data_IF_878202033198
#
_entry.id   IF_878202033198
#
_cell.length_a   1.000
_cell.length_b   1.000
_cell.length_c   1.000
_cell.angle_alpha   90.00
_cell.angle_beta   90.00
_cell.angle_gamma   90.00
#
_symmetry.space_group_name_H-M   'P 1'
#
loop_
_entity.id
_entity.type
_entity.pdbx_description
1 polymer ?
#
# COMPACT_ATOMS: atom_id res chain seq x y z
N UNK A 1 16.36 -12.40 -15.08
CA UNK A 1 15.53 -12.15 -16.35
C UNK A 1 16.67 -11.25 -17.02
N UNK A 2 16.94 -11.90 -17.95
CA UNK A 2 17.88 -11.32 -18.84
C UNK A 2 17.13 -9.72 -19.56
N UNK A 3 17.46 -8.33 -18.94
CA UNK A 3 16.90 -7.78 -19.73
C UNK A 3 16.60 -7.90 -21.09
N UNK A 4 15.45 -7.25 -21.69
CA UNK A 4 15.51 -7.72 -23.36
C UNK A 4 15.89 -6.40 -24.16
N UNK A 5 16.86 -5.76 -24.25
CA UNK A 5 17.82 -5.03 -24.82
C UNK A 5 17.10 -3.64 -25.61
N UNK A 6 15.92 -4.21 -26.49
CA UNK A 6 15.63 -3.56 -27.13
C UNK A 6 14.19 -3.29 -27.30
N UNK A 7 13.59 -3.26 -25.96
CA UNK A 7 12.19 -3.08 -25.33
C UNK A 7 12.19 -2.07 -24.23
N UNK A 8 11.56 -0.74 -24.71
CA UNK A 8 11.18 -0.08 -23.22
C UNK A 8 9.75 0.21 -23.07
N UNK A 9 9.23 0.42 -22.16
CA UNK A 9 8.02 0.87 -21.70
C UNK A 9 7.94 2.31 -21.58
N UNK A 10 6.78 2.71 -21.99
CA UNK A 10 6.18 3.90 -21.65
C UNK A 10 4.12 4.08 -21.08
N UNK A 11 4.44 4.86 -20.35
CA UNK A 11 2.97 5.08 -18.99
C UNK A 11 2.98 6.23 -19.47
N UNK A 12 1.56 6.40 -19.62
CA UNK A 12 0.57 7.18 -19.86
C UNK A 12 0.07 8.29 -18.86
N UNK A 13 0.56 9.07 -18.05
CA UNK A 13 0.18 9.46 -17.12
C UNK A 13 -0.05 11.26 -16.78
N UNK A 14 -0.47 11.51 -17.73
CA UNK A 14 -0.44 13.00 -17.83
C UNK A 14 -2.01 13.39 -17.72
N UNK A 15 -3.26 12.45 -17.86
CA UNK A 15 -4.50 13.01 -18.03
C UNK A 15 -4.86 13.61 -17.06
N UNK A 16 -6.09 14.49 -16.72
CA UNK A 16 -6.16 15.35 -16.10
C UNK A 16 -7.53 14.97 -14.79
N UNK A 17 -7.70 13.98 -15.59
CA UNK A 17 -8.56 13.09 -14.65
C UNK A 17 -10.22 13.79 -14.48
N UNK A 18 -10.91 14.51 -15.03
CA UNK A 18 -12.22 15.53 -14.51
C UNK A 18 -13.12 14.77 -14.01
N UNK A 19 -13.43 13.06 -14.71
CA UNK A 19 -14.74 12.79 -13.96
C UNK A 19 -14.49 12.24 -12.74
N UNK A 20 -12.99 12.26 -11.98
CA UNK A 20 -13.06 11.98 -10.32
C UNK A 20 -13.01 12.89 -10.08
N UNK A 21 -13.51 13.84 -10.47
CA UNK A 21 -14.38 15.18 -9.23
C UNK A 21 -13.18 16.03 -8.62
N UNK A 22 -11.96 15.40 -8.66
CA UNK A 22 -10.89 15.51 -7.33
C UNK A 22 -10.03 16.08 -7.77
N UNK A 23 -8.94 16.84 -7.08
CA UNK A 23 -7.90 17.90 -6.63
C UNK A 23 -6.73 17.18 -6.86
N UNK A 24 -6.94 15.38 -6.41
CA UNK A 24 -5.75 14.66 -6.30
C UNK A 24 -5.44 14.32 -8.25
N UNK A 25 -4.19 14.27 -8.97
CA UNK A 25 -4.05 13.69 -10.40
C UNK A 25 -4.87 12.21 -10.14
N UNK A 26 -5.60 11.83 -11.35
CA UNK A 26 -5.96 10.68 -11.87
C UNK A 26 -5.17 9.47 -11.13
N UNK A 27 -4.36 9.11 -11.76
CA UNK A 27 -2.87 8.13 -11.51
C UNK A 27 -2.41 8.09 -9.71
N UNK A 28 -2.59 9.13 -9.52
CA UNK A 28 -2.02 9.42 -7.81
C UNK A 28 -3.28 8.94 -6.76
N UNK A 29 -4.51 8.77 -7.03
CA UNK A 29 -5.87 8.12 -6.20
C UNK A 29 -5.11 6.49 -6.39
N UNK A 30 -5.26 6.01 -4.77
CA UNK A 30 -4.79 4.92 -4.13
C UNK A 30 -5.72 3.39 -4.32
N UNK A 31 -5.32 2.05 -4.55
CA UNK A 31 -5.87 1.39 -4.16
C UNK A 31 -4.73 0.38 -3.07
N UNK A 32 -5.63 -0.54 -2.80
CA UNK A 32 -4.42 -1.77 -2.41
C UNK A 32 -3.26 -1.03 -1.59
N UNK A 33 -3.66 0.40 -0.37
CA UNK A 33 -2.46 0.96 -0.13
C UNK A 33 -1.19 1.73 -1.38
N UNK A 34 -1.16 1.42 -2.36
CA UNK A 34 -0.50 1.88 -3.46
C UNK A 34 -0.88 3.29 -4.64
N UNK A 35 -0.79 3.92 -4.90
CA UNK A 35 -1.46 4.70 -6.28
C UNK A 35 -1.60 4.28 -7.90
N UNK A 36 -2.23 4.40 -8.34
CA UNK A 36 -2.54 3.99 -9.65
C UNK A 36 -1.20 3.41 -10.32
N UNK A 37 -0.76 4.76 -11.27
CA UNK A 37 0.56 4.61 -11.57
C UNK A 37 1.78 3.76 -10.65
N UNK A 38 1.48 3.87 -9.63
CA UNK A 38 2.66 2.49 -8.61
C UNK A 38 2.03 1.09 -9.16
N UNK A 39 0.71 0.72 -9.02
CA UNK A 39 0.53 -0.42 -10.13
C UNK A 39 1.50 -0.77 -11.15
N UNK A 40 1.12 -0.25 -11.89
CA UNK A 40 1.69 -0.14 -13.30
C UNK A 40 3.14 -0.39 -13.55
N UNK A 41 3.73 0.78 -12.94
CA UNK A 41 5.09 0.42 -12.90
C UNK A 41 5.51 -0.43 -12.33
N UNK A 42 5.17 -1.14 -10.86
CA UNK A 42 5.51 -2.39 -10.86
C UNK A 42 5.21 -3.30 -11.58
N UNK A 43 4.29 -3.52 -12.46
CA UNK A 43 3.97 -4.55 -13.19
C UNK A 43 4.73 -4.28 -14.67
N UNK A 44 5.64 -3.32 -14.52
CA UNK A 44 6.00 -3.10 -16.09
C UNK A 44 7.69 -3.42 -15.60
N UNK A 45 7.96 -3.01 -14.51
CA UNK A 45 9.37 -3.41 -13.74
C UNK A 45 9.62 -4.78 -13.67
N UNK A 46 8.45 -5.42 -13.90
CA UNK A 46 9.03 -7.11 -14.07
C UNK A 46 9.03 -7.78 -16.08
N UNK A 47 8.82 -6.58 -16.74
CA UNK A 47 9.34 -6.87 -18.11
C UNK A 47 10.37 -6.21 -18.80
N UNK A 48 10.73 -4.86 -18.17
CA UNK A 48 11.94 -3.94 -18.18
C UNK A 48 12.78 -3.86 -17.31
N UNK A 49 13.96 -3.49 -16.96
CA UNK A 49 14.55 -2.42 -15.92
C UNK A 49 13.85 -1.40 -15.80
N UNK A 50 14.12 -0.37 -14.69
CA UNK A 50 13.40 0.70 -14.57
C UNK A 50 14.29 1.81 -15.36
N UNK A 51 15.28 1.69 -15.69
CA UNK A 51 15.76 2.78 -16.65
C UNK A 51 14.82 2.71 -18.22
N UNK A 52 14.57 1.74 -18.46
CA UNK A 52 13.71 1.29 -19.87
C UNK A 52 12.30 2.07 -19.46
N UNK A 53 11.51 2.57 -18.60
CA UNK A 53 10.55 3.04 -18.00
C UNK A 53 9.89 4.23 -18.35
N UNK A 54 9.23 4.99 -19.09
CA UNK A 54 9.35 6.18 -19.33
C UNK A 54 8.09 6.58 -19.08
N UNK A 55 7.57 7.54 -17.94
CA UNK A 55 6.40 7.78 -17.47
C UNK A 55 5.92 9.69 -18.19
N UNK A 56 4.50 9.50 -18.90
CA UNK A 56 4.71 10.65 -19.53
C UNK A 56 3.66 11.53 -18.67
N UNK A 57 4.49 12.72 -17.95
CA UNK A 57 3.40 13.11 -16.92
C UNK A 57 2.85 14.64 -17.36
N UNK A 58 1.90 15.26 -16.67
CA UNK A 58 1.97 16.57 -17.32
C UNK A 58 0.94 17.22 -15.96
N UNK A 59 -0.57 16.86 -16.26
CA UNK A 59 -1.80 17.56 -14.58
C UNK A 59 -0.40 17.23 -13.36
N UNK A 60 -0.03 18.38 -13.02
CA UNK A 60 0.54 18.33 -11.53
C UNK A 60 1.62 17.55 -11.59
N UNK A 61 2.45 17.51 -12.47
CA UNK A 61 4.19 16.63 -12.57
C UNK A 61 4.54 16.39 -11.44
N UNK A 62 4.92 17.58 -11.35
CA UNK A 62 6.15 17.57 -10.19
C UNK A 62 5.10 16.66 -8.74
N UNK A 63 3.96 16.49 -8.40
CA UNK A 63 3.48 15.96 -7.50
C UNK A 63 3.24 14.57 -7.85
N UNK A 64 3.19 14.11 -9.16
CA UNK A 64 3.54 12.58 -9.77
C UNK A 64 5.03 12.68 -9.78
N UNK A 65 5.53 12.84 -10.26
CA UNK A 65 7.17 12.26 -10.02
C UNK A 65 6.90 12.46 -8.76
N UNK A 66 7.08 13.17 -7.59
CA UNK A 66 7.31 12.45 -6.40
C UNK A 66 6.60 11.57 -5.79
N UNK A 67 5.72 11.25 -5.83
CA UNK A 67 4.62 10.16 -5.93
C UNK A 67 5.47 8.66 -6.13
N UNK A 68 6.35 9.10 -7.00
CA UNK A 68 6.90 7.26 -7.73
C UNK A 68 8.08 7.73 -7.87
N UNK A 69 9.05 8.24 -7.03
CA UNK A 69 10.17 8.79 -7.13
C UNK A 69 11.31 7.64 -7.39
N UNK A 70 11.20 7.13 -6.02
CA UNK A 70 11.81 5.83 -5.22
C UNK A 70 11.59 4.40 -6.56
N UNK A 71 11.05 4.88 -7.49
CA UNK A 71 11.19 3.89 -8.55
C UNK A 71 11.90 4.07 -9.04
N UNK A 72 12.62 4.43 -9.47
CA UNK A 72 14.25 5.05 -10.54
C UNK A 72 13.90 4.91 -12.08
N UNK A 73 12.24 5.09 -12.39
CA UNK A 73 11.73 5.39 -13.76
C UNK A 73 12.36 6.95 -14.23
N UNK A 74 12.25 7.02 -15.60
CA UNK A 74 12.35 8.35 -16.16
C UNK A 74 11.00 8.74 -16.24
N UNK A 75 11.15 10.24 -16.29
CA UNK A 75 9.80 11.04 -16.84
C UNK A 75 10.26 12.02 -17.90
N UNK A 76 8.92 12.00 -18.44
CA UNK A 76 8.83 12.91 -20.09
C UNK A 76 7.49 13.87 -19.32
N UNK A 77 7.86 15.28 -20.15
CA UNK A 77 6.75 15.97 -19.54
C UNK A 77 5.88 16.51 -21.00
N UNK A 78 4.79 16.48 -20.78
CA UNK A 78 3.43 17.13 -21.75
C UNK A 78 3.01 18.29 -21.04
N UNK A 79 3.78 18.98 -21.21
CA UNK A 79 3.42 20.57 -20.71
C UNK A 79 1.64 20.81 -21.02
N UNK A 80 1.49 20.26 -22.93
CA UNK A 80 -0.15 20.09 -23.03
C UNK A 80 -0.73 19.31 -23.04
N UNK A 81 -1.81 19.18 -22.77
CA UNK A 81 -2.46 17.75 -22.47
C UNK A 81 -3.41 17.86 -23.95
N UNK A 82 -2.53 17.42 -25.26
CA UNK A 82 -3.17 17.66 -26.72
C UNK A 82 -3.75 16.16 -27.13
N UNK A 83 -3.79 15.31 -25.70
CA UNK A 83 -4.03 13.78 -26.33
C UNK A 83 -3.20 12.65 -26.32
N UNK A 84 -3.85 11.65 -26.37
CA UNK A 84 -2.71 10.34 -25.85
C UNK A 84 -1.10 10.11 -27.40
N UNK A 85 -1.75 10.31 -28.71
CA UNK A 85 -0.55 10.50 -29.64
C UNK A 85 0.51 11.97 -29.35
N UNK A 86 -0.46 12.60 -28.66
CA UNK A 86 0.80 14.10 -27.99
C UNK A 86 1.94 13.70 -27.19
N UNK A 87 1.40 12.50 -26.53
CA UNK A 87 1.69 12.24 -24.87
C UNK A 87 3.09 11.38 -25.84
N UNK A 88 3.11 10.89 -27.02
CA UNK A 88 4.01 9.66 -27.75
C UNK A 88 4.97 10.74 -28.29
N UNK A 89 4.47 11.75 -28.83
CA UNK A 89 5.46 12.99 -29.34
C UNK A 89 6.27 13.62 -28.65
N UNK A 90 5.90 13.78 -27.42
CA UNK A 90 6.51 14.20 -26.35
C UNK A 90 8.19 13.06 -26.13
N UNK A 91 7.47 11.71 -25.94
CA UNK A 91 8.57 10.81 -25.51
C UNK A 91 9.10 10.20 -27.16
N UNK A 92 9.08 10.60 -27.94
CA UNK A 92 9.64 10.41 -29.03
C UNK A 92 11.51 10.48 -29.48
N UNK A 93 11.80 11.29 -28.69
CA UNK A 93 13.29 11.65 -28.56
C UNK A 93 13.84 10.27 -27.59
N UNK A 94 13.19 10.20 -26.64
CA UNK A 94 13.41 8.99 -25.13
C UNK A 94 13.36 7.79 -25.85
N UNK A 95 12.62 7.40 -26.38
CA UNK A 95 12.37 6.21 -27.12
C UNK A 95 13.21 5.54 -28.76
N UNK A 96 13.46 6.68 -29.27
CA UNK A 96 14.03 6.70 -30.37
C UNK A 96 15.20 5.55 -30.41
N UNK A 97 15.99 5.01 -29.42
CA UNK A 97 16.82 4.00 -29.23
C UNK A 97 16.65 2.56 -29.58
N UNK A 98 15.08 2.29 -28.86
CA UNK A 98 14.59 1.04 -28.98
C UNK A 98 13.88 0.74 -29.83
N UNK A 99 14.11 -0.59 -30.20
CA UNK A 99 13.05 -1.17 -31.58
C UNK A 99 12.31 -1.32 -31.55
N UNK A 100 10.84 -1.62 -30.01
CA UNK A 100 9.98 -2.07 -30.28
C UNK A 100 9.90 -1.17 -28.37
N UNK A 101 8.37 -0.34 -28.61
CA UNK A 101 7.55 -0.31 -27.24
C UNK A 101 6.33 -0.71 -26.38
N UNK A 102 6.45 -0.97 -25.84
CA UNK A 102 4.94 -0.77 -25.01
C UNK A 102 4.30 -0.14 -24.74
N UNK A 103 3.30 0.57 -25.12
CA UNK A 103 2.27 1.64 -24.20
C UNK A 103 1.45 1.10 -23.19
N UNK A 104 1.63 1.47 -22.44
CA UNK A 104 0.29 1.12 -20.84
C UNK A 104 -0.23 2.60 -20.48
N UNK A 105 -1.31 2.62 -19.89
CA UNK A 105 -2.18 3.28 -19.36
C UNK A 105 -2.01 3.62 -17.76
N UNK A 106 -1.17 4.52 -16.96
CA UNK A 106 -1.18 4.93 -15.44
C UNK A 106 -2.59 4.67 -15.17
N UNK A 107 -3.52 4.77 -15.63
CA UNK A 107 -5.10 4.61 -14.67
C UNK A 107 -5.53 3.09 -14.69
N UNK A 108 -4.94 1.92 -15.58
CA UNK A 108 -5.03 0.79 -15.13
C UNK A 108 -3.87 -0.25 -14.27
N UNK A 109 -4.52 -0.12 -12.81
CA UNK A 109 -3.73 -0.56 -11.91
C UNK A 109 -3.93 -2.21 -11.52
N UNK A 110 -4.46 -2.82 -12.90
CA UNK A 110 -4.92 -4.13 -12.19
C UNK A 110 -4.25 -5.21 -13.42
N UNK A 111 -3.45 -4.60 -14.17
CA UNK A 111 -2.20 -5.29 -15.12
C UNK A 111 -1.46 -6.00 -14.60
N UNK A 112 -1.42 -7.23 -15.12
CA UNK A 112 -0.42 -8.01 -14.80
C UNK A 112 0.71 -8.28 -15.35
N UNK A 113 1.51 -8.63 -14.99
CA UNK A 113 3.15 -9.09 -16.05
C UNK A 113 2.80 -10.08 -16.71
N UNK A 114 2.12 -10.64 -16.95
CA UNK A 114 2.25 -12.33 -17.53
C UNK A 114 1.43 -11.87 -19.16
N UNK A 115 -0.12 -10.87 -18.78
CA UNK A 115 -0.39 -10.65 -19.51
C UNK A 115 0.27 -9.14 -20.25
N UNK A 116 1.33 -8.49 -20.05
CA UNK A 116 1.96 -7.74 -20.48
C UNK A 116 3.22 -8.32 -21.04
N UNK A 117 3.70 -9.33 -20.95
CA UNK A 117 4.60 -10.48 -21.35
C UNK A 117 3.66 -11.45 -22.68
N UNK A 118 2.75 -11.34 -22.66
CA UNK A 118 1.47 -12.26 -23.38
C UNK A 118 1.74 -11.05 -24.83
N UNK A 119 1.25 -10.06 -24.49
CA UNK A 119 1.23 -8.57 -25.48
C UNK A 119 2.81 -8.86 -26.46
N UNK A 120 3.55 -8.50 -25.31
CA UNK A 120 4.84 -8.48 -26.29
C UNK A 120 5.32 -9.67 -27.03
N UNK A 121 5.19 -11.13 -26.73
CA UNK A 121 5.05 -12.37 -27.09
C UNK A 121 4.37 -12.51 -28.24
N UNK A 122 3.15 -12.00 -28.16
CA UNK A 122 2.36 -11.66 -29.45
C UNK A 122 2.55 -11.08 -30.72
N UNK A 123 3.23 -9.49 -30.15
CA UNK A 123 3.81 -8.84 -31.10
C UNK A 123 4.91 -9.03 -32.46
N UNK A 124 5.87 -9.77 -31.62
CA UNK A 124 7.20 -10.11 -31.94
C UNK A 124 6.68 -11.53 -33.02
N UNK A 125 6.00 -12.22 -32.88
CA UNK A 125 5.58 -13.20 -33.11
C UNK A 125 4.59 -13.51 -34.22
N UNK A 126 3.83 -12.09 -34.75
CA UNK A 126 3.54 -11.68 -35.80
C UNK A 126 4.24 -10.59 -36.23
N UNK A 127 5.12 -10.46 -36.15
CA UNK A 127 6.14 -9.02 -36.73
C UNK A 127 4.96 -7.71 -37.13
N UNK A 128 4.18 -7.87 -36.27
CA UNK A 128 3.39 -6.35 -36.00
C UNK A 128 3.92 -4.89 -36.07
N UNK A 129 3.34 -4.08 -36.90
CA UNK A 129 3.84 -2.61 -36.81
C UNK A 129 3.17 -1.74 -35.58
N UNK A 130 1.67 -2.67 -35.50
CA UNK A 130 1.15 -2.00 -34.21
C UNK A 130 0.42 -3.62 -33.49
N UNK A 131 0.40 -3.79 -32.37
CA UNK A 131 -0.59 -5.37 -31.42
C UNK A 131 -1.17 -3.58 -30.99
N UNK A 132 -3.15 -4.32 -30.74
CA UNK A 132 -3.52 -3.96 -29.43
C UNK A 132 -4.03 -4.86 -28.24
N UNK A 133 -3.94 -4.50 -27.02
CA UNK A 133 -4.48 -5.59 -26.01
C UNK A 133 -5.71 -5.21 -26.17
N UNK A 134 -6.72 -6.34 -25.95
CA UNK A 134 -7.98 -6.25 -26.01
C UNK A 134 -8.72 -6.74 -25.14
N UNK A 135 -9.98 -6.10 -24.28
CA UNK A 135 -10.85 -6.99 -23.80
C UNK A 135 -12.41 -6.92 -23.91
N UNK A 136 -13.00 -7.94 -23.70
CA UNK A 136 -14.50 -8.14 -23.61
C UNK A 136 -15.32 -8.16 -22.24
N UNK A 137 -15.52 -7.15 -22.12
CA UNK A 137 -16.00 -6.83 -20.66
C UNK A 137 -17.55 -7.22 -20.81
N UNK A 138 -18.14 -7.53 -19.54
CA UNK A 138 -19.80 -7.46 -19.51
C UNK A 138 -20.53 -6.40 -20.24
N UNK A 139 -20.46 -4.78 -19.67
CA UNK A 139 -20.37 -3.72 -20.30
C UNK A 139 -18.86 -3.05 -20.85
N UNK A 140 -19.27 -2.95 -22.00
CA UNK A 140 -18.28 -2.37 -22.94
C UNK A 140 -18.29 -1.09 -23.40
N UNK A 141 -19.70 -0.11 -22.68
CA UNK A 141 -20.12 1.30 -22.60
C UNK A 141 -18.73 2.37 -21.95
N UNK A 142 -18.53 3.21 -23.25
CA UNK A 142 -17.24 4.25 -22.84
C UNK A 142 -16.06 4.03 -23.53
N UNK A 143 -15.72 2.42 -24.18
CA UNK A 143 -14.69 2.26 -24.40
C UNK A 143 -14.81 2.15 -25.93
N UNK A 144 -13.76 2.76 -26.76
CA UNK A 144 -13.53 2.60 -28.21
C UNK A 144 -13.52 0.55 -28.72
N UNK A 145 -14.21 0.46 -29.38
CA UNK A 145 -14.74 -1.15 -30.07
C UNK A 145 -13.51 -1.43 -31.27
N UNK A 146 -13.05 -2.32 -30.75
CA UNK A 146 -11.98 -2.63 -31.75
C UNK A 146 -12.67 -3.82 -33.21
N UNK A 147 -12.69 -3.30 -34.45
CA UNK A 147 -13.26 -3.89 -35.77
C UNK A 147 -12.13 -4.98 -36.28
N UNK A 148 -12.66 -6.26 -36.28
CA UNK A 148 -11.01 -6.71 -36.96
C UNK A 148 -12.20 -7.46 -38.02
N UNK A 149 -10.88 -7.68 -39.08
CA UNK A 149 -11.19 -8.03 -40.41
C UNK A 149 -12.23 -9.15 -39.99
N UNK A 150 -12.42 -10.21 -39.64
CA UNK A 150 -13.44 -11.14 -39.49
C UNK A 150 -13.36 -11.44 -38.47
N UNK A 151 -14.44 -11.91 -37.82
CA UNK A 151 -14.19 -12.67 -36.59
C UNK A 151 -13.42 -13.54 -36.08
N UNK A 152 -13.07 -14.05 -36.48
CA UNK A 152 -11.65 -15.44 -36.15
C UNK A 152 -10.19 -14.94 -36.57
N UNK A 153 -10.33 -13.16 -37.07
CA UNK A 153 -9.04 -12.56 -37.55
C UNK A 153 -8.21 -11.92 -36.59
N UNK A 154 -6.83 -12.04 -36.40
CA UNK A 154 -6.29 -11.34 -35.51
C UNK A 154 -5.65 -9.80 -36.12
N UNK A 155 -6.25 -10.21 -37.12
CA UNK A 155 -5.98 -8.44 -37.86
C UNK A 155 -7.07 -7.42 -37.69
N UNK A 156 -6.76 -5.72 -37.32
CA UNK A 156 -7.42 -4.97 -36.76
C UNK A 156 -8.12 -4.13 -38.30
N UNK A 157 -8.97 -3.97 -38.71
CA UNK A 157 -9.60 -3.30 -39.44
C UNK A 157 -10.03 -1.84 -39.22
N UNK A 158 -10.30 -1.64 -38.05
CA UNK A 158 -10.20 -0.30 -37.25
C UNK A 158 -10.57 -0.31 -35.74
N UNK A 159 -10.17 1.08 -35.54
CA UNK A 159 -10.70 1.44 -33.38
C UNK A 159 -11.95 2.17 -34.00
N UNK A 160 -12.61 2.29 -33.20
CA UNK A 160 -14.37 2.82 -33.08
C UNK A 160 -14.03 3.56 -32.25
N UNK A 161 -14.07 5.20 -31.51
CA UNK A 161 -14.16 5.25 -30.72
C UNK A 161 -15.95 5.94 -30.41
N UNK A 162 -16.14 5.49 -28.85
CA UNK A 162 -17.71 5.05 -28.41
C UNK A 162 -18.94 6.53 -28.86
N UNK A 163 -18.71 7.61 -29.13
CA UNK A 163 -19.18 8.29 -29.84
C UNK A 163 -19.89 8.19 -31.29
N UNK A 164 -18.58 7.33 -31.80
CA UNK A 164 -18.75 7.46 -33.83
C UNK A 164 -19.04 5.94 -33.93
N UNK A 165 -19.54 5.34 -32.85
CA UNK A 165 -20.02 3.70 -33.10
C UNK A 165 -21.11 3.99 -33.87
N UNK A 166 -21.36 3.14 -35.10
CA UNK A 166 -23.11 2.61 -35.73
C UNK A 166 -23.70 1.82 -35.02
N UNK A 167 -24.56 1.77 -35.13
CA UNK A 167 -25.77 0.66 -34.18
C UNK A 167 -25.43 -0.66 -34.29
N UNK A 168 -24.50 -1.37 -35.79
CA UNK A 168 -24.40 -2.93 -35.62
C UNK A 168 -23.01 -2.50 -34.81
N UNK A 169 -21.85 -1.57 -34.78
CA UNK A 169 -20.72 -1.71 -33.77
C UNK A 169 -20.68 -1.57 -32.85
N UNK A 170 -22.08 -0.90 -31.91
CA UNK A 170 -22.26 -1.07 -30.92
C UNK A 170 -22.33 -2.35 -30.18
N UNK A 171 -22.80 -3.49 -31.03
CA UNK A 171 -22.94 -4.76 -30.64
C UNK A 171 -21.86 -5.58 -30.05
N UNK A 172 -20.45 -4.55 -30.81
CA UNK A 172 -19.00 -5.45 -30.52
C UNK A 172 -18.71 -5.15 -29.03
N UNK A 173 -18.28 -6.52 -28.50
CA UNK A 173 -17.83 -6.49 -26.50
C UNK A 173 -16.96 -6.00 -26.54
N UNK A 174 -15.74 -6.14 -27.97
CA UNK A 174 -14.59 -5.94 -27.97
C UNK A 174 -13.87 -4.63 -27.67
N UNK A 175 -13.51 -4.44 -26.82
CA UNK A 175 -12.92 -3.16 -26.53
C UNK A 175 -11.35 -2.81 -26.78
N UNK A 176 -11.14 -1.57 -27.07
CA UNK A 176 -9.45 -0.80 -26.83
C UNK A 176 -9.32 -0.52 -25.54
N UNK A 177 -8.34 -1.34 -24.79
CA UNK A 177 -7.82 -1.11 -23.72
C UNK A 177 -7.07 0.30 -23.14
N UNK A 178 -6.36 0.89 -24.84
CA UNK A 178 -5.58 2.00 -24.49
C UNK A 178 -4.13 1.27 -24.36
N UNK A 179 -3.83 -0.17 -24.42
CA UNK A 179 -2.46 -0.75 -23.92
C UNK A 179 -1.81 -0.86 -25.38
N UNK A 180 -0.48 -1.15 -25.87
CA UNK A 180 -0.17 -1.10 -27.11
C UNK A 180 1.27 -1.66 -26.94
N UNK A 181 1.47 -2.14 -27.95
CA UNK A 181 3.15 -2.70 -28.51
C UNK A 181 3.09 -2.22 -30.09
N UNK A 182 4.50 -1.46 -29.96
CA UNK A 182 4.76 -0.72 -31.37
C UNK A 182 6.02 -1.36 -31.61
N UNK A 183 6.28 -1.33 -33.19
CA UNK A 183 7.44 -1.42 -33.78
C UNK A 183 7.93 0.58 -33.90
N UNK A 184 8.88 0.83 -32.89
CA UNK A 184 9.29 1.86 -32.62
C UNK A 184 9.59 2.83 -33.81
N UNK A 185 10.43 2.34 -35.09
CA UNK A 185 10.89 3.19 -36.25
C UNK A 185 9.89 3.42 -37.05
N UNK A 186 8.36 2.52 -36.94
CA UNK A 186 7.28 2.51 -37.45
C UNK A 186 6.15 3.39 -37.10
N UNK A 187 5.79 4.11 -35.82
CA UNK A 187 5.13 4.38 -35.00
C UNK A 187 5.93 5.87 -35.20
N UNK A 188 7.72 5.94 -34.88
CA UNK A 188 7.89 7.52 -35.24
C UNK A 188 7.90 7.98 -36.68
N UNK A 189 8.03 7.29 -37.58
CA UNK A 189 7.81 7.77 -39.19
C UNK A 189 6.16 7.84 -39.61
N UNK A 190 5.35 7.56 -38.90
CA UNK A 190 3.62 7.78 -39.11
C UNK A 190 2.74 8.77 -37.60
N UNK A 191 4.10 8.90 -36.59
CA UNK A 191 3.59 9.89 -35.53
C UNK A 191 2.61 11.71 -35.75
N UNK A 192 3.55 11.58 -36.86
CA UNK A 192 3.81 13.14 -37.12
C UNK A 192 2.59 13.43 -38.06
N UNK A 193 1.60 12.50 -38.41
CA UNK A 193 0.46 12.39 -39.45
C UNK A 193 -1.08 12.16 -38.55
N UNK A 194 -0.91 12.02 -37.38
CA UNK A 194 -1.91 12.40 -36.92
C UNK A 194 -2.65 13.75 -36.83
N UNK A 195 -3.88 13.68 -36.50
CA UNK A 195 -4.31 14.83 -36.87
C UNK A 195 -5.52 15.09 -35.56
N UNK A 196 -5.59 16.26 -35.11
CA UNK A 196 -6.64 16.55 -33.81
C UNK A 196 -7.93 17.14 -34.87
N UNK A 197 -8.41 16.56 -36.05
CA UNK A 197 -9.65 17.02 -36.58
C UNK A 197 -10.98 16.14 -36.54
N UNK A 198 -10.90 16.05 -34.73
CA UNK A 198 -12.12 14.92 -34.23
C UNK A 198 -12.65 15.81 -33.65
N UNK A 199 -14.04 15.53 -32.70
CA UNK A 199 -14.40 16.02 -31.99
C UNK A 199 -14.20 16.49 -30.74
N UNK A 200 -12.95 16.22 -30.24
CA UNK A 200 -12.05 17.02 -28.87
C UNK A 200 -10.95 17.72 -29.65
N UNK A 201 -10.79 17.66 -30.30
CA UNK A 201 -9.02 18.67 -30.89
C UNK A 201 -8.04 17.62 -30.67
N UNK A 202 -7.92 16.75 -30.34
CA UNK A 202 -7.08 15.93 -29.98
C UNK A 202 -6.38 14.68 -30.32
N UNK A 203 -4.94 14.66 -30.62
CA UNK A 203 -4.24 13.62 -30.97
C UNK A 203 -4.26 12.32 -30.55
N UNK A 204 -5.44 11.56 -31.26
CA UNK A 204 -5.16 10.06 -30.95
C UNK A 204 -4.81 8.98 -31.02
N UNK A 205 -3.92 8.28 -30.28
CA UNK A 205 -2.90 7.34 -30.45
C UNK A 205 -3.88 6.11 -31.46
N UNK A 206 -5.05 5.93 -31.05
CA UNK A 206 -5.58 5.15 -31.58
C UNK A 206 -6.05 5.34 -33.10
N UNK A 207 -5.81 6.53 -33.42
CA UNK A 207 -5.67 6.75 -35.01
C UNK A 207 -4.27 6.00 -36.02
N UNK A 208 -3.55 5.87 -34.91
CA UNK A 208 -2.36 5.13 -35.96
C UNK A 208 -2.78 4.15 -35.87
N UNK A 209 -3.49 2.67 -35.67
CA UNK A 209 -3.89 1.67 -36.64
C UNK A 209 -4.63 2.24 -38.21
N UNK A 210 -5.27 3.05 -37.89
CA UNK A 210 -5.68 3.32 -39.52
C UNK A 210 -3.86 4.03 -40.23
N UNK A 211 -3.64 5.31 -40.02
CA UNK A 211 -2.36 5.12 -40.50
C UNK A 211 -1.78 4.31 -40.99
N UNK A 212 -1.48 3.06 -40.41
CA UNK A 212 -0.72 1.93 -40.35
C UNK A 212 -0.95 1.14 -41.15
N UNK A 213 -2.22 0.76 -41.43
CA UNK A 213 -2.97 0.25 -42.26
C UNK A 213 -3.14 0.58 -43.92
N UNK A 214 -3.11 2.14 -44.04
CA UNK A 214 -3.30 2.35 -45.01
C UNK A 214 -2.04 2.63 -45.51
N UNK A 215 -0.86 2.65 -44.64
CA UNK A 215 0.45 2.50 -44.98
C UNK A 215 1.14 1.09 -45.17
N UNK A 216 0.03 0.32 -45.52
CA UNK A 216 0.47 -1.84 -45.83
C UNK A 216 0.83 -2.21 -44.38
N UNK A 217 1.04 -1.69 -43.00
CA UNK A 217 1.66 -1.94 -42.07
C UNK A 217 0.74 -3.01 -41.51
N UNK A 218 1.19 -3.98 -40.96
CA UNK A 218 0.68 -4.88 -40.03
C UNK A 218 -0.19 -4.57 -38.31
N UNK A 219 -1.20 -4.60 -38.55
CA UNK A 219 -2.11 -4.15 -37.01
C UNK A 219 -2.98 -4.86 -36.54
N UNK A 220 -2.18 -5.85 -35.58
CA UNK A 220 -3.38 -6.71 -34.93
C UNK A 220 -3.95 -7.15 -33.37
N UNK A 221 -4.46 -7.63 -33.25
CA UNK A 221 -4.96 -7.52 -31.79
C UNK A 221 -4.97 -9.22 -30.88
N UNK A 222 -4.59 -8.87 -29.68
CA UNK A 222 -4.89 -9.91 -28.52
C UNK A 222 -5.89 -9.54 -27.53
N UNK A 223 -6.39 -10.44 -27.06
CA UNK A 223 -7.61 -10.36 -25.80
C UNK A 223 -6.67 -10.65 -24.76
N UNK A 224 -6.90 -10.11 -23.38
CA UNK A 224 -6.75 -9.93 -22.41
C UNK A 224 -7.58 -11.29 -21.46
N UNK A 225 -6.91 -12.25 -21.32
CA UNK A 225 -7.53 -13.56 -20.59
C UNK A 225 -8.53 -12.80 -19.61
N UNK A 226 -8.67 -12.00 -18.56
CA UNK A 226 -9.36 -11.33 -17.32
C UNK A 226 -9.63 -9.88 -18.31
N UNK A 227 -10.99 -9.55 -18.71
CA UNK A 227 -11.25 -8.11 -19.07
C UNK A 227 -11.36 -7.08 -17.36
N UNK A 228 -11.16 -7.53 -16.90
CA UNK A 228 -10.80 -7.02 -15.12
C UNK A 228 -9.47 -6.33 -15.59
N UNK A 229 -8.24 -6.57 -15.77
CA UNK A 229 -6.68 -6.47 -15.96
C UNK A 229 -6.78 -4.95 -16.57
N UNK A 230 -7.53 -5.11 -17.65
CA UNK A 230 -7.32 -3.32 -18.38
C UNK A 230 -8.20 -2.53 -18.32
N UNK A 231 -9.24 -2.73 -17.22
CA UNK A 231 -9.85 -1.61 -16.96
C UNK A 231 -9.16 -0.40 -16.20
N UNK A 232 -9.44 0.59 -16.35
CA UNK A 232 -9.18 2.18 -15.59
C UNK A 232 -10.23 2.57 -14.72
N UNK A 233 -9.63 3.06 -14.34
CA UNK A 233 -10.60 4.50 -12.95
C UNK A 233 -10.91 5.63 -13.33
N UNK A 234 -11.78 5.84 -14.18
CA UNK A 234 -12.38 7.12 -14.59
C UNK A 234 -13.56 7.70 -13.79
N UNK A 235 -14.40 6.96 -12.66
CA UNK A 235 -14.90 7.40 -11.61
C UNK A 235 -14.53 6.43 -10.19
N UNK A 236 -15.03 7.66 -9.34
CA UNK A 236 -15.21 7.27 -7.60
C UNK A 236 -15.57 5.47 -7.36
N UNK A 237 -16.95 5.57 -8.43
CA UNK A 237 -17.30 4.13 -8.41
C UNK A 237 -16.20 2.83 -8.79
N UNK A 238 -16.05 3.40 -10.29
CA UNK A 238 -14.90 2.25 -10.56
C UNK A 238 -13.71 2.03 -9.81
N UNK A 239 -13.03 3.34 -9.31
CA UNK A 239 -11.91 3.02 -8.23
C UNK A 239 -12.17 2.26 -7.13
N UNK A 240 -13.44 2.51 -6.32
CA UNK A 240 -13.36 1.76 -5.68
C UNK A 240 -13.85 -0.44 -5.54
N UNK A 241 -14.28 -0.30 -7.03
CA UNK A 241 -14.30 -1.43 -7.65
C UNK A 241 -13.15 -2.14 -8.26
N UNK A 242 -12.21 -1.31 -8.56
CA UNK A 242 -11.14 -2.10 -8.83
C UNK A 242 -10.06 -2.29 -7.26
N UNK A 243 -10.14 -1.51 -6.42
CA UNK A 243 -9.55 -1.60 -5.33
C UNK A 243 -10.06 -2.72 -4.82
N UNK A 244 -11.63 -3.25 -4.48
CA UNK A 244 -12.27 -4.00 -3.82
C UNK A 244 -11.67 -5.81 -4.75
N UNK A 245 -11.34 -5.61 -6.13
CA UNK A 245 -11.25 -6.70 -6.82
C UNK A 245 -9.86 -7.10 -6.92
N UNK A 246 -8.76 -5.84 -6.72
CA UNK A 246 -7.09 -6.16 -5.86
C UNK A 246 -7.12 -6.48 -4.74
N UNK A 247 -7.76 -6.19 -3.76
CA UNK A 247 -7.95 -7.08 -2.02
C UNK A 247 -8.56 -8.44 -2.01
N UNK A 248 -9.59 -8.08 -3.15
CA UNK A 248 -10.27 -9.76 -3.41
C UNK A 248 -9.06 -10.92 -3.76
N UNK A 249 -7.98 -10.44 -5.05
CA UNK A 249 -7.08 -11.13 -5.44
C UNK A 249 -5.71 -11.23 -4.33
N UNK A 250 -5.59 -10.11 -3.65
CA UNK A 250 -4.78 -10.59 -2.59
C UNK A 250 -5.33 -11.59 -1.31
N UNK A 251 -6.05 -10.90 -1.07
CA UNK A 251 -6.78 -12.38 0.21
C UNK A 251 -6.87 -13.78 -0.60
N UNK A 252 -7.03 -14.14 -1.89
CA UNK A 252 -7.13 -15.26 -2.61
C UNK A 252 -5.62 -15.38 -2.64
N UNK A 253 -4.38 -14.93 -3.01
CA UNK A 253 -3.29 -15.05 -3.23
C UNK A 253 -2.80 -15.88 -2.24
N UNK A 254 -2.95 -15.08 -0.63
CA UNK A 254 -2.43 -15.24 0.49
C UNK A 254 -3.26 -16.66 0.81
N UNK A 255 -4.59 -17.24 0.90
CA UNK A 255 -5.01 -18.34 0.76
C UNK A 255 -4.17 -19.40 0.19
N UNK A 256 -3.71 -18.91 -0.94
CA UNK A 256 -3.15 -20.40 -1.78
C UNK A 256 -1.94 -20.57 -1.30
N UNK A 257 -1.27 -19.35 -0.47
CA UNK A 257 -0.22 -19.37 0.12
C UNK A 257 -0.16 -20.21 1.54
N UNK A 258 -1.57 -20.67 2.08
CA UNK A 258 -1.67 -21.43 3.29
C UNK A 258 -2.06 -20.68 4.52
N UNK A 259 -2.21 -19.61 4.12
CA UNK A 259 -2.90 -18.31 5.11
C UNK A 259 -4.36 -18.34 5.12
N UNK A 260 -5.04 -18.56 6.69
CA UNK A 260 -6.27 -19.03 6.70
C UNK A 260 -6.71 -17.16 7.19
N UNK A 261 -7.51 -16.95 6.25
CA UNK A 261 -8.22 -15.61 6.30
C UNK A 261 -10.01 -15.48 6.41
N UNK A 262 -10.29 -15.62 7.51
CA UNK A 262 -12.09 -15.76 7.80
C UNK A 262 -12.78 -14.45 7.59
N UNK A 263 -13.72 -14.61 6.51
CA UNK A 263 -14.33 -13.37 6.19
C UNK A 263 -13.64 -12.76 5.49
N UNK A 264 -13.08 -13.59 4.26
CA UNK A 264 -11.62 -12.13 3.40
C UNK A 264 -12.30 -10.98 3.05
N UNK A 265 -14.38 -10.74 2.73
CA UNK A 265 -14.39 -9.63 2.02
C UNK A 265 -15.09 -8.84 3.43
N UNK A 266 -14.67 -9.05 4.85
CA UNK A 266 -14.39 -8.19 5.68
C UNK A 266 -13.41 -7.65 5.84
N UNK A 267 -11.91 -8.14 5.42
CA UNK A 267 -10.69 -7.38 5.78
C UNK A 267 -10.07 -6.51 4.98
N UNK A 268 -9.48 -5.75 5.14
CA UNK A 268 -8.79 -4.72 4.84
C UNK A 268 -6.95 -4.87 4.65
N UNK A 269 -6.51 -5.58 3.37
CA UNK A 269 -5.53 -6.17 3.03
C UNK A 269 -5.14 -5.14 2.24
N UNK A 270 -3.70 -4.63 1.99
CA UNK A 270 -2.98 -3.90 1.16
C UNK A 270 -2.04 -4.93 -0.14
N UNK A 271 -1.84 -4.50 -0.85
CA UNK A 271 -1.53 -5.26 -2.18
C UNK A 271 0.29 -5.72 -1.73
N UNK A 272 0.99 -5.41 -1.12
CA UNK A 272 2.16 -5.24 -0.70
C UNK A 272 2.68 -6.00 0.95
N UNK A 273 1.32 -6.81 1.24
CA UNK A 273 1.15 -7.35 2.46
C UNK A 273 1.68 -8.99 2.36
N UNK A 274 2.90 -9.24 2.97
CA UNK A 274 2.90 -10.14 3.21
C UNK A 274 2.95 -11.06 3.98
N UNK A 275 2.25 -12.61 4.53
CA UNK A 275 2.05 -12.88 5.90
C UNK A 275 2.40 -14.85 5.04
N UNK A 276 3.35 -15.39 6.21
CA UNK A 276 3.61 -16.81 5.92
C UNK A 276 2.66 -17.72 5.87
N UNK A 277 2.43 -18.88 5.89
CA UNK A 277 1.38 -20.44 6.17
C UNK A 277 1.48 -20.25 7.30
N UNK A 278 0.15 -20.52 7.76
CA UNK A 278 -0.32 -21.45 8.94
C UNK A 278 -0.95 -20.81 10.13
N UNK A 279 -0.61 -18.80 9.14
CA UNK A 279 -1.21 -17.92 10.39
C UNK A 279 -2.84 -17.80 10.29
N UNK A 280 -3.41 -17.10 11.26
CA UNK A 280 -4.56 -17.06 11.22
C UNK A 280 -5.20 -15.56 11.16
N UNK A 281 -5.83 -15.42 10.29
CA UNK A 281 -6.43 -13.40 10.09
C UNK A 281 -7.95 -13.65 10.14
N UNK A 282 -8.72 -13.14 11.39
CA UNK A 282 -9.77 -13.34 11.94
C UNK A 282 -10.78 -12.30 11.22
N UNK A 283 -12.18 -12.23 10.96
CA UNK A 283 -12.65 -11.06 10.39
C UNK A 283 -12.36 -9.56 11.35
N UNK A 284 -12.53 -8.33 10.17
CA UNK A 284 -12.40 -7.09 10.70
C UNK A 284 -11.06 -6.74 10.89
N UNK A 285 -10.18 -7.33 10.62
CA UNK A 285 -8.77 -7.18 10.45
C UNK A 285 -8.15 -6.84 9.11
N UNK A 286 -7.49 -4.99 9.51
CA UNK A 286 -6.60 -4.25 8.51
C UNK A 286 -5.10 -4.16 8.66
N UNK A 287 -4.15 -5.08 7.04
CA UNK A 287 -3.51 -5.62 7.41
C UNK A 287 -3.00 -4.09 6.26
N UNK A 288 -2.07 -2.99 6.59
CA UNK A 288 -1.52 -2.45 5.70
C UNK A 288 -0.25 -1.80 5.27
N UNK A 289 -0.05 -1.28 4.23
CA UNK A 289 1.53 -0.71 3.68
C UNK A 289 2.48 -2.15 3.58
N UNK A 290 3.09 -2.18 4.17
CA UNK A 290 4.44 -3.33 3.72
C UNK A 290 4.44 -3.75 5.33
N UNK A 291 3.18 -4.16 5.64
CA UNK A 291 3.23 -5.34 6.72
C UNK A 291 3.88 -6.70 6.49
N UNK A 292 4.23 -7.60 6.93
CA UNK A 292 4.97 -8.56 7.31
C UNK A 292 4.90 -9.24 8.43
N UNK A 293 4.17 -10.64 8.30
CA UNK A 293 3.80 -11.45 9.27
C UNK A 293 4.43 -12.97 8.94
N UNK A 294 4.77 -13.36 9.86
CA UNK A 294 5.35 -14.82 10.18
C UNK A 294 4.72 -15.91 10.32
N UNK A 295 4.98 -17.29 10.13
CA UNK A 295 3.85 -17.85 10.43
C UNK A 295 3.79 -18.87 12.12
N UNK A 296 2.73 -19.06 11.81
CA UNK A 296 1.77 -19.68 12.97
C UNK A 296 0.96 -18.38 13.97
N UNK A 297 1.02 -17.61 12.94
CA UNK A 297 0.02 -15.92 13.79
C UNK A 297 -1.14 -16.38 14.40
N UNK A 298 -1.99 -15.90 15.16
CA UNK A 298 -2.83 -15.57 15.49
C UNK A 298 -3.35 -13.98 15.34
N UNK A 299 -4.36 -12.98 14.41
CA UNK A 299 -4.45 -12.01 14.39
C UNK A 299 -6.00 -11.64 14.89
N UNK A 300 -5.92 -11.19 16.01
CA UNK A 300 -7.63 -11.03 16.26
C UNK A 300 -8.29 -9.73 15.57
N UNK A 301 -9.96 -10.36 15.73
CA UNK A 301 -10.68 -9.07 14.97
C UNK A 301 -10.44 -7.72 14.92
N UNK A 302 -10.48 -6.90 14.90
CA UNK A 302 -10.47 -4.81 14.69
C UNK A 302 -9.28 -4.66 15.46
N UNK A 303 -7.93 -5.46 14.67
CA UNK A 303 -6.92 -4.85 14.77
C UNK A 303 -6.32 -4.89 13.68
N UNK A 304 -5.54 -3.39 13.68
CA UNK A 304 -4.77 -2.87 12.43
C UNK A 304 -3.46 -2.34 12.53
N UNK A 305 -2.94 -2.66 12.19
CA UNK A 305 -1.59 -3.38 11.46
C UNK A 305 -0.54 -2.53 10.59
N UNK A 306 -0.13 -1.66 10.43
CA UNK A 306 0.39 -0.91 9.44
C UNK A 306 2.12 -0.76 9.49
N UNK A 307 2.62 -1.16 8.46
CA UNK A 307 4.36 -1.10 8.05
C UNK A 307 4.65 -1.92 9.05
N UNK A 308 4.19 -3.02 9.51
CA UNK A 308 5.03 -3.42 10.70
C UNK A 308 5.38 -4.99 10.27
N UNK A 309 6.52 -5.47 11.05
CA UNK A 309 7.08 -7.00 11.01
C UNK A 309 6.98 -7.40 12.03
N UNK A 310 5.89 -8.76 12.19
CA UNK A 310 5.82 -9.58 13.19
C UNK A 310 6.29 -10.63 12.69
N UNK A 311 7.04 -11.34 13.77
CA UNK A 311 8.22 -12.70 14.08
C UNK A 311 6.66 -13.89 13.87
N UNK A 312 7.39 -15.10 14.29
CA UNK A 312 6.26 -16.52 14.44
C UNK A 312 5.21 -16.41 15.54
N UNK A 313 4.99 -17.23 15.55
CA UNK A 313 4.30 -17.81 16.56
C UNK A 313 3.84 -16.30 17.54
N UNK A 314 3.38 -15.15 16.74
CA UNK A 314 2.67 -13.94 17.76
C UNK A 314 1.24 -14.08 17.18
N UNK A 315 1.07 -13.68 18.52
CA UNK A 315 -0.36 -13.69 19.04
C UNK A 315 -0.70 -12.14 19.57
N UNK A 316 -1.54 -11.39 18.40
CA UNK A 316 -2.18 -10.17 18.31
C UNK A 316 -3.82 -10.16 18.76
N UNK A 317 -4.05 -9.90 19.76
CA UNK A 317 -5.64 -9.60 20.72
C UNK A 317 -6.57 -8.54 19.51
N UNK A 318 -8.06 -8.89 20.03
CA UNK A 318 -8.76 -7.93 19.53
C UNK A 318 -8.42 -6.45 19.51
N UNK A 319 -8.71 -5.41 18.90
CA UNK A 319 -8.81 -4.25 18.77
C UNK A 319 -7.39 -3.53 19.00
N UNK A 320 -6.25 -4.10 18.79
CA UNK A 320 -4.83 -3.47 18.38
C UNK A 320 -4.71 -2.88 17.71
N UNK A 321 -3.95 -1.43 18.37
CA UNK A 321 -3.61 -0.95 16.86
C UNK A 321 -1.79 -1.00 16.19
N UNK A 322 -1.34 -1.38 15.76
CA UNK A 322 0.31 -1.44 15.76
C UNK A 322 0.53 -0.70 14.41
N UNK A 323 1.32 0.22 14.41
CA UNK A 323 2.15 1.24 13.31
C UNK A 323 3.88 1.19 13.20
N UNK A 324 4.24 1.18 12.23
CA UNK A 324 5.85 0.91 11.95
C UNK A 324 6.68 -0.13 13.22
N UNK A 325 6.12 -0.95 13.74
CA UNK A 325 7.14 -1.74 14.56
C UNK A 325 7.30 -2.84 14.44
N UNK A 326 8.21 -3.44 15.36
CA UNK A 326 8.76 -4.96 14.52
C UNK A 326 8.14 -5.40 16.47
N UNK A 327 7.64 -6.57 15.92
CA UNK A 327 7.10 -7.60 17.03
C UNK A 327 7.54 -8.92 17.06
N UNK A 328 8.94 -9.59 17.84
CA UNK A 328 9.28 -10.65 17.90
C UNK A 328 8.77 -12.10 17.78
N UNK A 329 9.21 -13.08 17.89
CA UNK A 329 8.64 -14.13 18.19
C UNK A 329 8.08 -14.77 19.27
N UNK A 330 6.98 -15.17 19.33
CA UNK A 330 6.27 -15.79 20.38
C UNK A 330 5.58 -14.51 21.44
N UNK A 331 5.58 -13.62 20.77
CA UNK A 331 5.09 -11.96 21.67
C UNK A 331 3.55 -12.20 21.37
N UNK A 332 2.98 -12.04 22.95
CA UNK A 332 1.64 -11.39 22.86
C UNK A 332 1.27 -9.63 23.13
N UNK A 333 0.30 -9.45 22.42
CA UNK A 333 0.07 -8.26 22.03
C UNK A 333 -1.47 -8.12 22.38
N UNK A 334 -1.92 -6.95 23.45
CA UNK A 334 -3.27 -6.78 23.81
C UNK A 334 -4.30 -7.54 24.45
N UNK A 335 -5.44 -7.53 24.77
CA UNK A 335 -6.18 -7.27 23.47
C UNK A 335 -6.35 -5.78 24.08
N UNK A 336 -6.47 -4.14 22.93
CA UNK A 336 -6.92 -2.65 23.02
C UNK A 336 -5.13 -2.34 23.18
N UNK A 337 -3.96 -3.02 22.90
CA UNK A 337 -2.75 -2.08 23.01
C UNK A 337 -2.20 -1.33 21.70
N UNK A 338 -1.48 -0.19 22.00
CA UNK A 338 -0.99 0.80 20.84
C UNK A 338 0.61 0.95 20.70
N UNK A 339 0.73 0.27 19.57
CA UNK A 339 2.06 -0.29 19.64
C UNK A 339 2.56 1.14 17.98
N UNK A 340 2.83 2.47 19.07
CA UNK A 340 3.07 3.52 18.28
C UNK A 340 4.70 3.20 17.66
N UNK A 341 4.63 4.41 16.40
CA UNK A 341 6.33 4.52 15.31
C UNK A 341 7.40 4.03 16.51
N UNK A 342 7.90 3.04 16.26
CA UNK A 342 9.60 2.51 16.68
C UNK A 342 9.43 1.99 18.09
N UNK A 343 8.50 1.49 18.12
CA UNK A 343 8.30 0.15 19.15
C UNK A 343 9.14 -0.90 18.89
N UNK A 344 9.62 -2.06 19.74
CA UNK A 344 10.42 -2.91 19.59
C UNK A 344 9.47 -4.29 20.19
N UNK A 345 9.10 -5.09 19.93
CA UNK A 345 8.52 -6.14 21.22
C UNK A 345 9.18 -7.10 21.05
N UNK A 346 10.43 -7.69 21.91
CA UNK A 346 11.02 -9.06 22.38
C UNK A 346 10.21 -10.14 22.12
N UNK A 347 11.15 -11.22 21.59
CA UNK A 347 10.80 -12.51 21.96
C UNK A 347 10.37 -12.90 23.32
N UNK A 348 8.77 -13.67 23.10
CA UNK A 348 7.69 -13.52 24.20
C UNK A 348 7.09 -12.58 25.15
N UNK A 349 7.62 -11.46 24.72
CA UNK A 349 7.31 -10.48 25.72
C UNK A 349 6.05 -10.61 25.49
N UNK A 350 5.32 -10.02 26.45
CA UNK A 350 3.96 -9.32 26.86
C UNK A 350 3.45 -8.13 26.67
N UNK A 351 2.53 -7.27 25.75
CA UNK A 351 2.42 -6.42 26.20
C UNK A 351 1.21 -6.09 25.97
N UNK A 352 0.05 -6.08 27.43
CA UNK A 352 -1.35 -6.35 27.57
C UNK A 352 -2.74 -5.12 27.25
N UNK A 353 -3.58 -4.94 27.91
CA UNK A 353 -4.16 -4.17 27.76
C UNK A 353 -4.36 -2.75 28.11
N UNK A 354 -4.69 -2.23 26.96
CA UNK A 354 -4.55 -0.40 27.11
C UNK A 354 -3.02 0.19 27.54
N UNK A 355 -2.33 -0.65 26.84
CA UNK A 355 -0.79 -0.25 27.30
C UNK A 355 0.17 0.01 25.56
N UNK A 356 0.22 1.52 25.95
CA UNK A 356 0.92 2.40 24.75
C UNK A 356 2.27 2.27 24.94
N UNK A 357 2.77 1.94 23.82
CA UNK A 357 4.16 2.19 23.29
C UNK A 357 4.27 2.95 22.22
N UNK A 358 5.86 3.54 22.19
CA UNK A 358 6.47 4.71 21.50
C UNK A 358 7.59 4.58 21.98
N UNK A 359 8.93 4.75 20.58
CA UNK A 359 9.69 4.49 20.42
C UNK A 359 10.90 3.57 21.98
N UNK A 360 9.75 2.40 22.15
CA UNK A 360 10.20 1.90 23.72
C UNK A 360 11.00 0.58 22.76
N UNK A 361 11.44 0.05 23.39
CA UNK A 361 12.27 -1.62 23.45
C UNK A 361 11.95 -2.53 25.03
N UNK A 362 10.87 -3.80 24.61
CA UNK A 362 11.17 -4.12 25.59
C UNK A 362 11.61 -5.36 25.54
N UNK A 363 12.45 -5.97 26.21
CA UNK A 363 13.82 -7.27 25.81
C UNK A 363 12.24 -8.71 25.68
N UNK A 364 13.64 -9.58 25.82
CA UNK A 364 12.92 -11.14 26.02
C UNK A 364 11.73 -11.34 26.96
N UNK A 365 10.93 -11.63 26.98
CA UNK A 365 9.79 -12.24 28.01
C UNK A 365 9.79 -10.81 28.90
N UNK A 366 10.29 -9.48 28.76
CA UNK A 366 9.32 -8.55 29.43
C UNK A 366 8.16 -8.46 29.47
N UNK A 367 7.42 -7.84 30.35
CA UNK A 367 5.64 -8.34 30.56
C UNK A 367 5.36 -6.22 31.09
N UNK A 368 4.25 -6.24 30.16
CA UNK A 368 3.83 -4.63 30.56
C UNK A 368 2.20 -4.89 30.42
N UNK A 369 1.40 -5.58 31.45
CA UNK A 369 0.14 -6.00 31.15
C UNK A 369 -0.93 -4.97 31.04
N UNK A 370 -1.04 -4.12 31.68
CA UNK A 370 -2.34 -3.32 32.20
C UNK A 370 -1.77 -1.86 32.40
N UNK A 371 -2.56 -1.16 31.06
CA UNK A 371 -2.89 0.38 31.70
C UNK A 371 -1.57 0.89 31.72
N UNK A 372 -0.56 0.90 30.65
CA UNK A 372 0.74 1.69 31.12
C UNK A 372 1.04 2.16 29.92
N UNK A 373 1.69 3.63 29.91
CA UNK A 373 2.67 3.98 29.04
C UNK A 373 3.86 4.41 29.45
N UNK A 374 4.58 3.77 28.06
CA UNK A 374 6.31 3.23 27.89
C UNK A 374 6.51 4.71 26.52
N UNK A 375 6.92 5.46 26.88
CA UNK A 375 7.93 6.18 25.78
C UNK A 375 8.95 6.48 26.22
N UNK A 376 10.09 6.37 24.94
CA UNK A 376 11.07 6.93 24.78
C UNK A 376 11.76 5.79 25.66
N UNK A 377 11.58 4.60 26.06
CA UNK A 377 12.02 3.42 27.06
C UNK A 377 12.56 2.60 26.87
N UNK A 378 13.78 1.84 27.28
CA UNK A 378 14.46 0.55 27.09
C UNK A 378 14.28 -0.37 28.40
N UNK A 379 13.51 -1.49 28.19
CA UNK A 379 13.16 -2.62 29.12
C UNK A 379 13.72 -3.85 29.08
N UNK A 380 14.73 -4.17 30.23
CA UNK A 380 15.47 -5.27 29.69
C UNK A 380 14.32 -6.71 29.97
N UNK A 381 15.25 -7.68 29.83
CA UNK A 381 14.80 -8.41 29.86
C UNK A 381 14.32 -9.28 31.19
N UNK A 382 13.07 -9.99 30.89
CA UNK A 382 12.18 -10.56 32.04
C UNK A 382 11.53 -9.55 33.18
N UNK A 383 11.75 -8.49 32.68
CA UNK A 383 11.37 -7.51 33.49
C UNK A 383 10.17 -6.78 33.56
N UNK A 384 9.26 -7.03 34.71
CA UNK A 384 7.84 -6.39 34.79
C UNK A 384 7.65 -5.11 35.30
N UNK A 385 6.81 -5.12 34.41
CA UNK A 385 5.92 -3.19 34.33
C UNK A 385 4.78 -3.34 34.91
N UNK A 386 4.21 -3.22 35.74
CA UNK A 386 3.45 -3.12 36.81
C UNK A 386 2.46 -2.07 36.02
N UNK A 387 1.18 -2.64 36.54
CA UNK A 387 -0.15 -1.50 36.20
C UNK A 387 -0.28 0.03 36.24
N UNK A 388 -0.18 0.55 35.51
CA UNK A 388 -0.63 1.98 35.76
C UNK A 388 1.28 2.74 35.81
N UNK A 389 1.81 1.92 35.11
CA UNK A 389 3.06 2.85 35.19
C UNK A 389 3.62 3.54 33.96
N UNK A 390 3.95 4.29 34.26
CA UNK A 390 4.29 5.58 33.15
C UNK A 390 5.44 6.54 33.45
N UNK A 391 6.53 5.27 31.94
CA UNK A 391 7.68 6.91 31.79
C UNK A 391 7.48 7.91 31.57
N UNK A 392 7.13 9.29 32.52
CA UNK A 392 7.77 10.77 32.41
C UNK A 392 8.54 11.16 31.33
N UNK A 393 8.26 10.91 30.16
CA UNK A 393 9.87 11.41 29.24
C UNK A 393 9.71 12.71 28.57
N UNK A 394 8.58 13.32 29.03
CA UNK A 394 8.67 14.73 28.50
C UNK A 394 8.48 15.96 29.60
N UNK A 395 9.57 16.97 29.27
CA UNK A 395 9.70 17.92 30.84
C UNK A 395 8.94 19.35 30.15
N UNK A 396 8.03 19.19 29.14
CA UNK A 396 8.09 20.60 28.89
C UNK A 396 8.84 20.94 27.59
N UNK A 397 9.61 20.46 27.16
CA UNK A 397 10.70 21.22 26.16
C UNK A 397 11.24 19.75 25.11
N UNK A 398 11.74 18.70 25.83
CA UNK A 398 12.50 17.80 25.16
C UNK A 398 12.24 16.41 25.83
N UNK A 399 12.26 15.52 25.46
CA UNK A 399 12.00 13.85 25.62
C UNK A 399 13.32 13.34 25.68
N UNK A 400 13.35 12.89 27.15
CA UNK A 400 14.42 11.84 27.67
C UNK A 400 14.35 10.24 27.82
N UNK A 401 15.47 9.53 27.82
CA UNK A 401 15.24 8.01 27.90
C UNK A 401 14.78 7.71 29.38
N UNK A 402 14.35 6.51 29.61
CA UNK A 402 13.81 5.81 30.68
C UNK A 402 14.63 4.34 29.96
N UNK A 403 15.86 3.92 31.25
CA UNK A 403 16.76 2.68 31.13
C UNK A 403 15.80 2.22 32.31
N UNK A 404 15.40 0.54 32.04
CA UNK A 404 14.81 -0.43 32.69
C UNK A 404 16.09 -1.74 32.60
N UNK A 405 16.50 -2.13 33.38
CA UNK A 405 17.45 -3.08 33.59
C UNK A 405 16.33 -4.14 33.39
N UNK A 406 17.54 -5.62 33.35
CA UNK A 406 16.68 -7.12 33.36
C UNK A 406 16.16 -7.59 34.66
N UNK A 407 15.46 -8.39 34.84
CA UNK A 407 14.29 -8.86 35.63
C UNK A 407 14.31 -8.44 36.93
N UNK A 408 14.47 -6.50 36.50
CA UNK A 408 13.09 -5.36 37.40
C UNK A 408 11.99 -5.83 37.67
N UNK A 409 11.52 -5.35 38.65
CA UNK A 409 10.40 -5.29 39.12
C UNK A 409 9.91 -3.53 39.19
N UNK A 410 9.03 -3.20 38.73
CA UNK A 410 7.57 -2.17 39.02
C UNK A 410 6.53 -2.29 39.63
N UNK A 411 6.41 -1.91 40.56
CA UNK A 411 5.49 -1.79 41.46
C UNK A 411 4.04 -0.87 40.48
N UNK A 412 2.90 -1.31 40.49
CA UNK A 412 1.88 -0.56 39.72
C UNK A 412 1.80 0.80 40.23
N UNK A 413 1.22 1.57 39.38
CA UNK A 413 0.88 2.89 39.48
C UNK A 413 2.56 3.81 39.85
N UNK A 414 3.39 3.58 39.40
CA UNK A 414 4.81 4.20 39.66
C UNK A 414 4.68 4.81 38.96
N UNK A 415 5.73 6.33 38.52
CA UNK A 415 6.10 6.94 37.51
C UNK A 415 7.20 7.10 37.99
N UNK A 416 7.96 7.40 36.54
CA UNK A 416 9.20 6.84 36.42
C UNK A 416 9.91 8.36 35.57
N UNK A 417 10.26 9.67 36.10
CA UNK A 417 10.68 10.52 35.85
C UNK A 417 12.57 10.72 34.97
N UNK A 418 12.01 11.05 33.72
CA UNK A 418 13.14 10.64 32.79
C UNK A 418 14.22 12.32 32.74
N UNK A 419 15.20 12.28 32.57
CA UNK A 419 16.02 10.79 32.43
C UNK A 419 15.84 9.95 33.73
N UNK A 420 16.15 8.63 33.48
CA UNK A 420 16.32 7.97 34.96
C UNK A 420 16.77 6.45 34.30
N UNK A 421 17.91 5.67 34.88
CA UNK A 421 18.39 4.31 34.96
C UNK A 421 17.89 3.56 36.24
N UNK A 422 17.07 2.56 35.76
CA UNK A 422 16.70 1.66 37.03
C UNK A 422 17.72 0.37 36.74
N UNK A 423 18.67 -0.49 37.72
CA UNK A 423 19.78 -1.12 37.43
C UNK A 423 18.59 -2.40 37.73
N UNK A 424 19.86 -4.04 37.00
CA UNK A 424 19.37 -5.25 37.07
C UNK A 424 19.00 -5.50 38.46
N UNK A 425 17.90 -6.66 38.42
CA UNK A 425 17.00 -6.97 39.40
C UNK A 425 16.25 -6.02 40.29
N UNK A 426 16.88 -4.76 40.41
CA UNK A 426 16.09 -3.36 40.73
C UNK A 426 14.38 -3.81 41.28
N UNK A 427 14.00 -3.30 42.82
CA UNK A 427 12.14 -3.60 42.67
C UNK A 427 12.08 -1.49 43.18
N UNK A 428 10.67 -1.79 42.16
CA UNK A 428 9.86 -0.03 42.43
C UNK A 428 8.83 -0.25 43.20
N UNK A 429 8.77 0.33 44.83
CA UNK A 429 7.76 -0.27 45.34
C UNK A 429 6.44 0.75 44.69
N UNK A 430 5.20 -0.09 44.96
CA UNK A 430 3.83 0.66 43.97
C UNK A 430 3.73 1.66 44.59
N UNK A 431 2.98 2.76 43.87
CA UNK A 431 2.75 4.06 43.95
C UNK A 431 3.95 5.13 44.01
N UNK A 432 5.00 4.61 43.41
CA UNK A 432 6.15 5.43 43.98
C UNK A 432 6.54 7.01 42.83
N UNK A 433 6.92 7.59 42.86
CA UNK A 433 7.43 8.64 42.08
C UNK A 433 9.01 9.07 42.06
N UNK A 434 9.66 7.74 41.20
CA UNK A 434 11.01 7.48 41.03
C UNK A 434 12.03 9.35 40.28
N UNK A 435 12.64 10.35 40.66
CA UNK A 435 13.32 10.85 40.12
C UNK A 435 14.63 10.96 40.42
N UNK A 436 15.32 9.77 40.20
CA UNK A 436 16.70 9.32 40.38
C UNK A 436 17.40 7.93 40.44
N UNK A 437 18.43 7.84 39.28
CA UNK A 437 18.53 6.37 39.23
C UNK A 437 18.86 5.27 40.17
N UNK A 438 18.07 3.71 40.42
CA UNK A 438 17.99 2.99 41.31
C UNK A 438 19.36 1.64 41.18
N UNK A 439 20.08 1.60 41.96
CA UNK A 439 21.03 0.44 41.59
C UNK A 439 20.60 -0.49 41.85
N UNK A 440 21.69 -1.75 41.42
CA UNK A 440 21.16 -3.18 40.79
C UNK A 440 20.58 -4.30 42.09
N UNK A 441 20.00 -4.46 42.12
CA UNK A 441 19.32 -5.15 43.46
C UNK A 441 18.36 -4.38 44.38
N UNK A 442 18.58 -3.09 44.24
CA UNK A 442 18.07 -1.93 45.61
C UNK A 442 15.93 -2.45 45.46
N UNK A 443 15.97 -1.56 46.36
CA UNK A 443 14.12 -1.08 46.22
C UNK A 443 14.19 0.20 46.76
N UNK A 444 13.54 0.70 45.83
CA UNK A 444 13.50 2.08 45.70
C UNK A 444 11.94 2.53 46.30
N UNK A 445 11.50 3.41 47.25
CA UNK A 445 10.46 3.96 47.75
C UNK A 445 10.09 5.40 47.41
N UNK A 446 9.33 5.91 46.46
CA UNK A 446 8.94 7.30 46.58
C UNK A 446 7.68 7.77 46.73
N UNK A 447 7.30 7.58 47.81
CA UNK A 447 5.54 7.96 48.57
C UNK A 447 5.86 8.17 49.61
N UNK A 448 4.73 8.57 50.29
CA UNK A 448 4.30 9.05 51.53
C UNK A 448 3.80 7.83 52.05
N UNK A 449 4.29 8.25 53.71
CA UNK A 449 4.26 6.91 55.07
C UNK A 449 2.30 7.21 54.96
N UNK A 450 1.76 6.54 55.08
CA UNK A 450 -0.02 5.93 55.20
C UNK A 450 0.05 6.45 56.74
N UNK A 451 -0.80 7.37 56.30
CA UNK A 451 -1.87 7.76 58.06
C UNK A 451 -3.21 7.24 57.41
N UNK A 452 -3.54 6.52 58.19
CA UNK A 452 -5.05 6.11 59.15
C UNK A 452 -5.79 6.95 60.53
N UNK A 453 -6.57 7.64 59.83
CA UNK A 453 -7.46 8.43 61.15
C UNK A 453 -8.69 7.21 61.51
N UNK A 454 -8.68 6.78 62.79
CA UNK A 454 -9.67 5.66 62.90
C UNK A 454 -11.28 6.45 63.23
N UNK A 455 -11.83 6.14 63.02
CA UNK A 455 -13.76 6.76 63.38
C UNK A 455 -13.95 8.28 62.56
N UNK A 456 -12.87 8.41 61.14
CA UNK A 456 -13.14 9.42 60.01
C UNK A 456 -14.46 9.53 59.31
N UNK A 457 -14.75 8.26 58.71
CA UNK A 457 -15.54 7.98 57.70
C UNK A 457 -17.19 8.15 58.64
N UNK A 458 -17.04 7.69 60.12
CA UNK A 458 -18.72 7.48 60.73
C UNK A 458 -18.80 9.09 61.47
N UNK A 459 -17.52 9.44 61.51
CA UNK A 459 -17.71 11.43 62.07
C UNK A 459 -18.35 12.09 60.95
N UNK A 460 -17.51 12.03 59.33
CA UNK A 460 -18.24 13.00 58.39
C UNK A 460 -19.43 11.95 58.09
N UNK A 461 -19.88 11.21 58.50
CA UNK A 461 -21.66 10.60 58.31
C UNK A 461 -22.44 11.89 58.96
N UNK A 462 -22.10 11.52 59.98
CA UNK A 462 -22.91 12.28 61.10
C UNK A 462 -23.30 13.55 61.33
N UNK A 463 -21.86 14.25 60.09
CA UNK A 463 -22.45 15.71 59.82
C UNK A 463 -23.20 15.35 58.99
N UNK A 464 -23.25 14.66 57.91
CA UNK A 464 -24.21 14.59 56.39
C UNK A 464 -26.01 14.57 57.20
N UNK A 465 -25.69 13.92 57.95
CA UNK A 465 -27.03 13.83 58.94
C UNK A 465 -27.80 14.88 59.55
N UNK A 466 -26.68 15.85 60.13
CA UNK A 466 -27.26 17.00 60.47
C UNK A 466 -27.29 18.56 59.80
N UNK A 467 -27.43 18.26 58.58
CA UNK A 467 -28.01 19.50 57.46
C UNK A 467 -29.16 18.71 57.52
N UNK A 468 -30.36 20.01 57.75
CA UNK A 468 -32.08 19.59 57.78
C UNK A 468 -32.37 19.52 56.40
#
# INVERSE_FOLDING_TARGET
MESNPNLAVVIMAAGKGTRLKSRRPKVLHEIGGKPLLGHVIAAASKIVAPGDIFAVVGHQAERVKAAVAATGIHFVEQAEQRGTGHAIQCAAAAIAGYENILVLSGDVPLIRPETIEQLWQFHRAHKAAMTILTAAPDDPTGYGRVVRETAESVEVAAIVEQKALTAEQANIREINSGIYAFRTATLLKHLGKLSADNAHGELYLTDMAGLLRTAGERVVAVQAEEATEVLGANTIAELVALDASLRAATASRLMAAGVTIFRPETCVIDAEVEIAPDTVIEPFVQLLGRTRIGSDCLIRSYTVIENCTLGERVLVRQGCVLGESTVEDGAKIGPFAHLRPGSQIGEDAHVGNFVETKKARLGKGAKANHLTYLGDAEIGEGTNIGAGVITCNYDGVHKHPTTIGKGVFVGSDSTLVAPISVEDGAYIGAGSCITRDVPAGSLAVGRARQVTKAGWADARRALQKKEP
#
